data_IF_957903631492
#
_entry.id   IF_957903631492
#
_cell.length_a   1.000
_cell.length_b   1.000
_cell.length_c   1.000
_cell.angle_alpha   90.00
_cell.angle_beta   90.00
_cell.angle_gamma   90.00
#
_symmetry.space_group_name_H-M   'P 1'
#
loop_
_entity.id
_entity.type
_entity.pdbx_description
1 polymer ?
#
# COMPACT_ATOMS: atom_id res chain seq x y z
N UNK A 1 38.05 -0.95 -51.18
CA UNK A 1 36.99 0.38 -51.59
C UNK A 1 35.84 0.06 -51.17
N UNK A 2 35.80 1.06 -50.17
CA UNK A 2 35.10 1.93 -50.03
C UNK A 2 33.54 2.24 -50.07
N UNK A 3 32.85 2.09 -49.07
CA UNK A 3 31.59 2.86 -48.27
C UNK A 3 30.33 2.75 -49.20
N UNK A 4 29.48 2.25 -48.65
CA UNK A 4 28.31 2.95 -47.89
C UNK A 4 26.98 1.78 -47.96
N UNK A 5 27.01 1.71 -46.07
CA UNK A 5 25.52 3.07 -45.41
C UNK A 5 24.03 3.27 -45.85
N UNK A 6 23.32 2.66 -44.93
CA UNK A 6 21.80 3.07 -45.07
C UNK A 6 20.77 1.70 -45.25
N UNK A 7 20.00 1.09 -44.68
CA UNK A 7 19.54 2.35 -43.23
C UNK A 7 18.92 0.87 -42.31
N UNK A 8 18.59 2.14 -41.11
CA UNK A 8 17.80 1.39 -39.84
C UNK A 8 16.42 1.35 -39.98
N UNK A 9 15.72 -0.05 -39.38
CA UNK A 9 14.58 0.17 -39.29
C UNK A 9 13.89 -0.52 -38.06
N UNK A 10 14.72 -0.39 -36.83
CA UNK A 10 13.49 -0.32 -35.86
C UNK A 10 12.73 -1.54 -35.51
N UNK A 11 13.77 -2.20 -34.42
CA UNK A 11 13.25 -3.08 -33.33
C UNK A 11 11.64 -2.63 -32.48
N UNK A 12 10.39 -2.42 -32.97
CA UNK A 12 9.23 -2.09 -31.98
C UNK A 12 9.19 -3.39 -31.34
N UNK A 13 9.93 -3.85 -29.59
CA UNK A 13 9.54 -4.63 -29.28
C UNK A 13 8.69 -3.82 -28.38
N UNK A 14 7.58 -4.42 -28.18
CA UNK A 14 6.56 -3.59 -27.45
C UNK A 14 6.46 -3.86 -25.97
N UNK A 15 7.22 -3.93 -24.99
CA UNK A 15 7.82 -3.63 -23.82
C UNK A 15 6.79 -2.42 -23.49
N UNK A 16 5.93 -2.69 -23.33
CA UNK A 16 5.55 -1.28 -21.92
C UNK A 16 5.95 -1.21 -20.70
N UNK A 17 6.90 -0.98 -20.66
CA UNK A 17 7.82 -0.28 -19.26
C UNK A 17 7.37 0.67 -19.34
N UNK A 18 5.85 1.35 -18.46
CA UNK A 18 5.77 2.40 -17.90
C UNK A 18 6.41 2.65 -17.05
N UNK A 19 7.90 2.57 -16.82
CA UNK A 19 8.42 3.14 -15.83
C UNK A 19 7.89 4.50 -15.30
N UNK A 20 6.35 4.61 -14.96
CA UNK A 20 5.78 6.04 -14.39
C UNK A 20 6.77 6.52 -12.92
N UNK A 21 7.86 6.98 -13.15
CA UNK A 21 8.35 7.61 -11.82
C UNK A 21 7.11 9.19 -11.30
N UNK A 22 6.54 8.04 -10.48
CA UNK A 22 5.79 9.18 -9.92
C UNK A 22 6.39 9.67 -8.89
N UNK A 23 7.34 10.84 -8.79
CA UNK A 23 7.99 11.40 -7.79
C UNK A 23 6.78 11.76 -6.95
N UNK A 24 6.93 11.76 -6.05
CA UNK A 24 5.78 11.28 -4.80
C UNK A 24 6.15 13.31 -4.43
N UNK A 25 5.03 13.77 -4.93
CA UNK A 25 4.71 15.00 -4.23
C UNK A 25 3.68 14.72 -3.16
N UNK A 26 4.29 14.66 -2.03
CA UNK A 26 3.88 14.37 -1.08
C UNK A 26 2.97 15.53 -0.97
N UNK A 27 1.70 15.73 -1.44
CA UNK A 27 0.38 16.65 -0.81
C UNK A 27 0.61 16.26 0.97
N UNK A 28 1.40 17.34 1.39
CA UNK A 28 1.45 17.71 3.18
C UNK A 28 -0.11 17.79 3.48
N UNK A 29 -1.10 16.87 3.24
CA UNK A 29 -2.58 17.34 3.86
C UNK A 29 -2.66 17.10 4.91
N UNK A 30 -2.69 17.75 6.12
CA UNK A 30 -3.25 17.75 7.77
C UNK A 30 -4.29 15.86 7.36
N UNK A 31 -3.45 15.19 8.18
CA UNK A 31 -4.32 13.61 8.31
C UNK A 31 -5.99 13.68 8.69
N UNK A 32 -6.04 14.72 9.06
CA UNK A 32 -7.65 15.13 9.63
C UNK A 32 -8.54 15.45 8.53
N UNK A 33 -7.77 15.71 7.28
CA UNK A 33 -8.50 16.09 5.32
C UNK A 33 -9.11 14.85 5.05
N UNK A 34 -7.94 13.58 5.72
CA UNK A 34 -7.99 12.70 4.83
C UNK A 34 -9.92 11.89 5.08
N UNK A 35 -10.30 12.12 6.05
CA UNK A 35 -11.52 11.66 6.64
C UNK A 35 -12.84 12.49 6.06
N UNK A 36 -12.76 13.63 5.58
CA UNK A 36 -13.53 14.29 4.77
C UNK A 36 -13.40 13.89 3.36
N UNK A 37 -12.53 13.39 2.89
CA UNK A 37 -12.14 12.98 1.43
C UNK A 37 -12.74 12.03 0.92
N UNK A 38 -13.68 12.07 0.24
CA UNK A 38 -14.54 11.25 -0.51
C UNK A 38 -13.77 10.32 -1.68
N UNK A 39 -12.40 10.21 -1.64
CA UNK A 39 -12.05 8.95 -2.55
C UNK A 39 -10.89 8.53 -1.89
N UNK A 40 -10.59 8.71 -1.01
CA UNK A 40 -10.19 8.46 0.59
C UNK A 40 -10.31 7.57 0.58
N UNK A 41 -11.82 7.37 1.54
CA UNK A 41 -12.90 6.58 1.66
C UNK A 41 -12.93 5.58 1.44
N UNK A 42 -13.18 5.88 -0.06
CA UNK A 42 -13.77 4.57 -0.78
C UNK A 42 -12.46 4.10 -1.47
N UNK A 43 -11.66 4.39 -1.53
CA UNK A 43 -9.92 3.45 -1.65
C UNK A 43 -9.95 2.64 0.03
N UNK A 44 -9.91 3.15 0.65
CA UNK A 44 -10.15 2.67 2.18
C UNK A 44 -11.30 1.75 2.28
N UNK A 45 -12.26 1.22 2.12
CA UNK A 45 -13.39 0.62 2.08
C UNK A 45 -12.76 -0.16 1.02
N UNK A 46 -12.72 0.06 -0.04
CA UNK A 46 -12.52 -0.87 -1.11
C UNK A 46 -10.88 -2.02 -0.94
N UNK A 47 -9.81 -1.04 -0.08
CA UNK A 47 -8.82 -2.05 -0.16
C UNK A 47 -9.19 -2.75 1.37
N UNK A 48 -10.48 -2.90 2.53
CA UNK A 48 -10.17 -3.36 3.71
C UNK A 48 -11.24 -4.61 2.91
N UNK A 49 -12.53 -4.17 1.86
CA UNK A 49 -12.79 -5.19 1.36
C UNK A 49 -12.18 -6.71 0.46
N UNK A 50 -11.72 -5.96 -0.21
CA UNK A 50 -10.54 -6.90 -1.07
C UNK A 50 -9.40 -7.88 -0.11
N UNK A 51 -9.06 -7.54 1.03
CA UNK A 51 -8.22 -7.61 2.09
C UNK A 51 -8.60 -8.75 2.18
N UNK A 52 -10.23 -8.31 3.30
CA UNK A 52 -11.04 -9.38 3.67
C UNK A 52 -11.25 -10.89 3.34
N UNK A 53 -11.72 -10.43 1.81
CA UNK A 53 -11.96 -11.36 0.59
C UNK A 53 -10.24 -12.40 0.69
N UNK A 54 -9.39 -11.58 0.60
CA UNK A 54 -8.23 -12.35 0.17
C UNK A 54 -7.94 -12.31 -1.42
N UNK A 55 -8.46 -11.36 -1.76
CA UNK A 55 -7.87 -11.03 -2.78
C UNK A 55 -6.89 -9.80 -3.42
N UNK A 56 -6.31 -10.11 -4.81
CA UNK A 56 -5.24 -9.85 -4.75
C UNK A 56 -5.42 -8.14 -5.14
N UNK A 57 -4.28 -7.09 -4.86
CA UNK A 57 -4.98 -5.50 -5.02
C UNK A 57 -5.00 -5.31 -6.11
N UNK A 58 -6.36 -4.35 -6.62
CA UNK A 58 -6.78 -4.03 -7.78
C UNK A 58 -7.54 -2.65 -7.01
N UNK A 59 -6.70 -1.56 -8.24
CA UNK A 59 -6.93 0.02 -7.85
C UNK A 59 -7.51 0.34 -9.08
N UNK A 60 -8.95 0.37 -8.93
CA UNK A 60 -9.95 1.21 -9.51
C UNK A 60 -10.20 2.38 -9.71
N UNK A 61 -9.01 3.18 -10.23
CA UNK A 61 -8.74 4.56 -10.13
C UNK A 61 -9.43 5.59 -11.28
N UNK A 62 -9.94 4.90 -12.45
CA UNK A 62 -10.17 5.07 -13.50
C UNK A 62 -11.65 5.85 -13.23
N UNK A 63 -12.01 5.72 -12.47
CA UNK A 63 -13.77 6.47 -11.93
C UNK A 63 -13.48 7.92 -11.24
N UNK A 64 -12.10 8.25 -11.15
CA UNK A 64 -11.44 9.52 -10.37
C UNK A 64 -11.01 10.10 -11.82
N UNK A 65 -11.39 11.69 -11.60
CA UNK A 65 -11.52 12.48 -13.28
C UNK A 65 -9.92 12.81 -12.05
N UNK A 66 -9.54 13.73 -11.52
CA UNK A 66 -8.55 14.57 -10.61
C UNK A 66 -7.35 13.60 -10.54
N UNK A 67 -5.98 13.68 -10.80
CA UNK A 67 -5.04 13.09 -10.35
C UNK A 67 -4.99 12.94 -9.01
N UNK A 68 -5.28 14.20 -8.16
CA UNK A 68 -5.12 14.38 -6.59
C UNK A 68 -6.22 13.05 -6.06
N UNK A 69 -7.20 13.28 -6.77
CA UNK A 69 -8.87 12.06 -6.10
C UNK A 69 -7.88 10.68 -6.62
N UNK A 70 -7.28 10.30 -7.71
CA UNK A 70 -6.69 8.88 -7.90
C UNK A 70 -5.58 8.47 -6.85
N UNK A 71 -4.95 9.18 -6.36
CA UNK A 71 -3.48 9.44 -5.75
C UNK A 71 -4.26 9.33 -4.02
N UNK A 72 -5.53 10.31 -3.78
CA UNK A 72 -6.19 9.81 -2.35
C UNK A 72 -6.93 8.49 -2.51
N UNK A 73 -7.23 8.23 -3.55
CA UNK A 73 -7.82 6.80 -3.26
C UNK A 73 -7.09 5.67 -3.45
N UNK A 74 -5.73 5.67 -4.29
CA UNK A 74 -5.02 4.68 -3.69
C UNK A 74 -3.93 4.93 -2.46
N UNK A 75 -3.66 5.72 -1.81
CA UNK A 75 -3.68 5.92 -0.12
C UNK A 75 -4.79 5.22 0.71
N UNK A 76 -5.66 5.83 0.20
CA UNK A 76 -6.89 5.15 1.55
C UNK A 76 -6.88 3.67 1.08
N UNK A 77 -6.81 3.23 -0.01
CA UNK A 77 -6.75 1.32 -0.28
C UNK A 77 -5.47 0.60 0.37
N UNK A 78 -4.36 1.42 0.06
CA UNK A 78 -3.25 0.69 0.26
C UNK A 78 -3.23 0.68 2.45
N UNK A 79 -3.64 1.61 2.64
CA UNK A 79 -4.45 1.78 4.10
C UNK A 79 -5.11 0.69 4.57
N UNK A 80 -6.54 0.51 3.99
CA UNK A 80 -7.52 -0.08 4.52
C UNK A 80 -7.08 -1.90 4.04
N UNK A 81 -6.10 -2.07 3.01
CA UNK A 81 -5.69 -3.63 2.76
C UNK A 81 -4.70 -3.99 3.62
N UNK A 82 -3.93 -3.04 3.29
CA UNK A 82 -2.52 -2.94 5.06
C UNK A 82 -3.11 -3.63 6.59
N UNK A 83 -4.06 -2.55 6.77
CA UNK A 83 -4.55 -2.34 8.29
C UNK A 83 -5.16 -3.59 8.48
N UNK A 84 -6.25 -4.42 7.15
CA UNK A 84 -6.71 -5.83 7.37
C UNK A 84 -5.87 -6.74 7.26
N UNK A 85 -4.79 -6.51 6.23
CA UNK A 85 -3.84 -8.13 6.73
C UNK A 85 -2.88 -7.95 8.08
N UNK A 86 -2.86 -6.61 8.58
CA UNK A 86 -1.54 -7.10 9.60
C UNK A 86 -2.85 -7.52 10.87
N UNK A 87 -4.26 -7.50 10.85
CA UNK A 87 -5.18 -7.51 11.90
C UNK A 87 -5.08 -8.95 11.50
N UNK A 88 -5.44 -10.16 10.50
CA UNK A 88 -5.33 -11.07 10.25
C UNK A 88 -3.98 -11.78 10.79
N UNK A 89 -3.10 -11.08 10.33
CA UNK A 89 -1.86 -11.73 11.11
C UNK A 89 -1.90 -11.90 12.61
N UNK A 90 -2.15 -10.96 13.31
CA UNK A 90 -2.65 -10.79 14.59
C UNK A 90 -3.07 -11.94 15.22
N UNK A 91 -4.38 -12.21 14.40
CA UNK A 91 -5.57 -12.93 15.45
C UNK A 91 -4.74 -14.69 14.66
N UNK A 92 -3.79 -14.95 14.03
CA UNK A 92 -3.32 -16.51 13.95
C UNK A 92 -2.42 -16.25 14.93
N UNK A 93 -1.34 -15.13 15.60
CA UNK A 93 -0.55 -15.86 16.59
C UNK A 93 -1.37 -15.40 17.95
N UNK A 94 -2.44 -14.97 17.87
CA UNK A 94 -3.22 -15.02 19.16
C UNK A 94 -3.88 -16.67 19.32
N UNK A 95 -3.88 -16.79 17.92
CA UNK A 95 -4.94 -18.51 18.08
C UNK A 95 -3.91 -19.48 18.27
N UNK A 96 -2.75 -19.64 18.03
CA UNK A 96 -1.49 -20.47 17.88
C UNK A 96 -1.20 -20.97 20.02
N UNK A 97 -1.37 -22.04 20.11
CA UNK A 97 -1.45 -22.81 21.39
C UNK A 97 0.12 -22.88 22.09
N UNK A 98 0.94 -23.01 20.88
CA UNK A 98 2.38 -23.13 21.05
C UNK A 98 3.24 -21.88 21.59
N UNK A 99 2.39 -20.37 22.08
CA UNK A 99 3.24 -19.35 21.67
C UNK A 99 3.01 -18.85 23.58
N UNK A 100 3.38 -19.44 24.39
CA UNK A 100 3.53 -18.76 25.63
C UNK A 100 5.15 -18.44 25.91
N UNK A 101 5.14 -16.85 25.84
CA UNK A 101 6.03 -16.00 25.52
C UNK A 101 5.19 -15.79 27.17
N UNK A 102 7.08 -16.26 27.64
CA UNK A 102 7.50 -16.34 29.29
C UNK A 102 7.68 -14.84 29.15
N UNK A 103 6.64 -14.27 30.31
CA UNK A 103 6.38 -12.47 31.05
C UNK A 103 7.81 -12.71 32.13
N UNK A 104 9.33 -12.87 31.03
CA UNK A 104 10.57 -12.47 32.45
C UNK A 104 9.92 -11.22 33.41
N UNK A 105 10.29 -11.52 34.29
CA UNK A 105 10.12 -11.04 35.57
C UNK A 105 10.92 -9.43 35.49
N UNK A 106 10.06 -8.71 36.09
CA UNK A 106 10.51 -7.32 37.00
C UNK A 106 10.03 -7.75 38.64
N UNK A 107 10.26 -8.58 39.44
CA UNK A 107 10.41 -8.40 40.77
C UNK A 107 11.34 -7.57 41.24
N UNK A 108 10.89 -5.98 41.80
CA UNK A 108 11.89 -5.67 42.68
C UNK A 108 11.75 -4.36 42.93
N UNK A 109 10.24 -4.71 44.05
CA UNK A 109 10.01 -3.76 45.08
C UNK A 109 10.96 -3.29 46.06
N UNK A 110 12.01 -1.89 45.78
CA UNK A 110 13.24 -1.53 46.82
C UNK A 110 11.95 -1.81 48.37
N UNK A 111 12.39 -2.58 49.36
CA UNK A 111 11.95 -2.65 50.34
C UNK A 111 13.28 -1.71 51.26
N UNK A 112 12.63 -0.64 52.17
CA UNK A 112 13.54 0.22 52.72
C UNK A 112 15.13 0.10 53.54
N UNK A 113 16.20 1.32 53.00
CA UNK A 113 16.48 1.07 54.24
C UNK A 113 16.55 3.18 54.65
#
# INVERSE_FOLDING_TARGET
MKRSLIGIILIATLASATVGSYVASRSLRPKNDEASDGAFRDGMYLGTLDARRRELPHFAVARWSTERDRQSFVRGYKQGYRETLAAFDRSKESQSPYFSGVTRNRSETPSGR
#
